data_IF_251092855205
#
_entry.id   IF_251092855205
#
_cell.length_a   1.000
_cell.length_b   1.000
_cell.length_c   1.000
_cell.angle_alpha   90.00
_cell.angle_beta   90.00
_cell.angle_gamma   90.00
#
_symmetry.space_group_name_H-M   'P 1'
#
loop_
_entity.id
_entity.type
_entity.pdbx_description
1 polymer ?
#
# COMPACT_ATOMS: atom_id res chain seq x y z
N UNK A 1 0.57 -15.74 -18.40
CA UNK A 1 1.31 -16.02 -17.22
C UNK A 1 0.16 -16.15 -16.17
N UNK A 2 -0.11 -17.09 -15.45
CA UNK A 2 -1.19 -16.93 -14.08
C UNK A 2 -1.17 -16.27 -13.26
N UNK A 3 -1.24 -15.05 -12.63
CA UNK A 3 -0.62 -14.49 -11.27
C UNK A 3 -1.46 -14.93 -10.04
N UNK A 4 -1.05 -15.52 -9.27
CA UNK A 4 -2.14 -15.48 -8.11
C UNK A 4 -1.87 -14.73 -7.42
N UNK A 5 -3.23 -13.68 -6.92
CA UNK A 5 -3.10 -12.46 -6.55
C UNK A 5 -3.37 -13.05 -4.43
N UNK A 6 -2.64 -12.83 -3.74
CA UNK A 6 -3.05 -12.24 -2.26
C UNK A 6 -3.72 -11.51 -2.41
N UNK A 7 -4.78 -11.59 -1.51
CA UNK A 7 -5.01 -10.55 -0.86
C UNK A 7 -3.90 -10.08 0.57
N UNK A 8 -3.29 -8.61 -0.38
CA UNK A 8 -2.53 -8.33 0.61
C UNK A 8 -3.16 -7.19 1.96
N UNK A 9 -2.38 -7.74 3.08
CA UNK A 9 -3.47 -6.86 4.06
C UNK A 9 -3.52 -5.30 3.70
N UNK A 10 -4.51 -5.14 3.75
CA UNK A 10 -4.58 -3.20 3.39
C UNK A 10 -3.83 -2.88 4.85
N UNK A 11 -2.40 -2.75 4.88
CA UNK A 11 -2.37 -1.68 6.74
C UNK A 11 -2.81 -0.84 6.26
N UNK A 12 -3.94 -0.56 7.53
CA UNK A 12 -4.65 0.70 7.32
C UNK A 12 -3.50 1.56 8.55
N UNK A 13 -2.77 2.80 7.37
CA UNK A 13 -2.07 3.37 7.80
C UNK A 13 -2.94 4.67 9.01
N UNK A 14 -2.66 4.61 10.42
CA UNK A 14 -4.00 5.35 10.92
C UNK A 14 -3.15 6.72 10.76
N UNK A 15 -4.24 7.92 10.56
CA UNK A 15 -3.99 9.01 9.61
C UNK A 15 -3.21 9.69 10.60
N UNK A 16 -1.85 10.21 10.32
CA UNK A 16 -1.46 11.12 11.30
C UNK A 16 -1.61 12.47 11.14
N UNK A 17 -2.13 13.37 12.03
CA UNK A 17 -1.88 14.85 11.83
C UNK A 17 -0.82 15.25 11.95
N UNK A 18 -0.02 15.87 10.79
CA UNK A 18 1.24 16.67 11.06
C UNK A 18 1.01 18.16 11.05
N UNK A 19 1.71 18.79 11.83
CA UNK A 19 1.76 20.99 11.37
C UNK A 19 2.96 20.68 10.51
N UNK A 20 2.22 21.54 9.30
CA UNK A 20 3.43 22.13 8.68
C UNK A 20 3.18 23.76 8.28
N UNK A 21 4.15 24.00 7.51
CA UNK A 21 4.18 25.60 6.88
C UNK A 21 3.20 25.55 5.37
N UNK A 22 2.57 26.50 5.07
CA UNK A 22 1.81 27.00 3.93
C UNK A 22 2.39 27.59 3.10
N UNK A 23 3.23 26.99 1.83
CA UNK A 23 3.94 28.04 0.61
C UNK A 23 3.52 27.56 -0.53
N UNK A 24 1.87 27.82 -0.12
CA UNK A 24 1.03 27.92 -1.50
C UNK A 24 1.19 29.90 -2.24
N UNK A 25 0.95 30.49 -0.93
CA UNK A 25 1.55 31.84 -1.98
C UNK A 25 2.41 32.43 -1.29
N UNK A 26 3.87 31.74 -1.06
CA UNK A 26 5.00 32.09 -0.70
C UNK A 26 5.67 32.80 -1.77
N UNK A 27 6.29 33.75 -1.77
CA UNK A 27 6.92 34.55 -2.28
C UNK A 27 8.52 34.95 -2.07
N UNK A 28 9.46 34.22 -2.45
CA UNK A 28 10.51 34.59 -1.40
C UNK A 28 10.86 35.98 -1.47
N UNK A 29 11.08 36.79 -2.27
CA UNK A 29 11.36 37.86 -2.35
C UNK A 29 10.71 39.47 -1.63
N UNK A 30 9.16 38.76 -1.52
CA UNK A 30 8.70 39.50 -0.84
C UNK A 30 8.92 39.52 0.99
N UNK A 31 8.66 38.58 1.16
CA UNK A 31 9.74 37.92 2.19
C UNK A 31 10.91 38.25 2.71
N UNK A 32 12.28 38.19 1.83
CA UNK A 32 13.31 38.77 2.02
C UNK A 32 13.12 40.69 2.41
N UNK A 33 11.97 41.17 1.57
CA UNK A 33 11.77 42.70 1.96
C UNK A 33 11.18 43.15 3.23
N UNK A 34 10.31 42.37 4.03
CA UNK A 34 9.94 42.15 5.15
C UNK A 34 10.76 41.93 6.03
N UNK A 35 12.19 41.10 6.19
CA UNK A 35 13.19 40.89 6.67
C UNK A 35 13.86 42.31 7.21
N UNK A 36 13.92 42.97 5.69
CA UNK A 36 14.80 44.18 5.70
C UNK A 36 14.53 45.40 6.42
N UNK A 37 13.07 45.30 6.79
CA UNK A 37 11.92 46.21 6.93
C UNK A 37 12.29 46.26 8.35
N UNK A 38 12.45 45.02 9.23
CA UNK A 38 12.16 44.73 10.15
C UNK A 38 13.65 45.93 10.84
N UNK A 39 13.44 46.67 12.04
CA UNK A 39 13.98 47.21 12.68
C UNK A 39 14.76 46.61 13.45
N UNK A 40 16.03 45.46 13.52
CA UNK A 40 16.90 45.08 14.32
C UNK A 40 17.71 46.29 15.62
N UNK A 41 17.79 47.50 15.17
CA UNK A 41 18.48 48.25 16.22
C UNK A 41 17.85 48.08 17.92
N UNK A 42 16.73 47.76 17.80
CA UNK A 42 15.84 47.73 18.88
C UNK A 42 16.41 46.18 19.42
N UNK A 43 17.15 44.95 19.24
CA UNK A 43 17.43 44.12 19.39
C UNK A 43 19.08 44.46 19.89
N UNK A 44 19.68 45.31 19.53
CA UNK A 44 21.29 45.67 19.83
C UNK A 44 21.39 46.21 20.94
N UNK A 45 20.64 46.70 21.11
CA UNK A 45 19.96 47.73 22.49
C UNK A 45 19.53 47.58 23.80
N UNK A 46 19.07 45.56 23.92
CA UNK A 46 18.56 45.22 25.21
C UNK A 46 19.60 44.62 25.81
N UNK A 47 19.46 45.42 27.08
CA UNK A 47 20.53 44.28 27.76
C UNK A 47 20.00 43.23 28.59
N UNK A 48 18.99 42.33 28.50
CA UNK A 48 18.68 41.49 28.29
C UNK A 48 18.49 40.30 27.73
N UNK A 49 19.84 39.19 27.41
CA UNK A 49 19.90 38.40 26.35
C UNK A 49 18.69 37.48 26.18
N UNK A 50 17.93 37.18 27.29
CA UNK A 50 16.50 36.48 27.31
C UNK A 50 15.24 37.51 26.62
N UNK A 51 15.09 38.30 26.99
CA UNK A 51 14.81 39.43 25.89
C UNK A 51 14.72 40.12 24.84
N UNK A 52 16.19 39.79 24.38
CA UNK A 52 16.56 40.22 23.20
C UNK A 52 16.33 38.50 22.08
N UNK A 53 16.31 37.40 22.42
CA UNK A 53 15.65 36.69 22.05
C UNK A 53 14.75 35.83 21.93
N UNK A 54 13.65 36.66 22.63
CA UNK A 54 12.24 36.37 22.78
C UNK A 54 11.77 37.39 21.31
N UNK A 55 12.36 38.77 21.32
CA UNK A 55 11.97 39.77 20.93
C UNK A 55 12.50 38.93 19.04
N UNK A 56 13.40 38.45 19.07
CA UNK A 56 14.00 37.99 17.93
C UNK A 56 13.25 36.97 17.29
N UNK A 57 12.91 35.89 18.40
CA UNK A 57 11.71 34.72 17.86
C UNK A 57 10.26 35.31 17.15
N UNK A 58 10.01 36.15 18.29
CA UNK A 58 8.65 36.72 17.62
C UNK A 58 8.81 37.43 16.61
N UNK A 59 9.65 37.94 16.24
CA UNK A 59 9.97 38.61 15.13
C UNK A 59 9.90 38.25 13.59
N UNK A 60 10.84 37.08 13.60
CA UNK A 60 10.76 36.26 12.65
C UNK A 60 10.23 35.12 12.46
N UNK A 61 9.20 34.84 13.43
CA UNK A 61 7.91 33.80 13.40
C UNK A 61 6.99 34.54 13.12
N UNK A 62 6.76 35.49 13.18
CA UNK A 62 5.67 36.67 12.65
C UNK A 62 5.74 36.63 11.25
N UNK A 63 7.09 36.68 10.94
CA UNK A 63 7.32 37.06 9.41
C UNK A 63 6.83 35.78 8.17
N UNK A 64 7.38 34.82 9.21
CA UNK A 64 7.05 33.23 8.85
C UNK A 64 5.61 32.92 8.55
N UNK A 65 5.18 33.44 10.17
CA UNK A 65 3.31 33.21 9.91
C UNK A 65 2.77 34.25 8.62
N UNK A 66 3.01 35.12 8.50
CA UNK A 66 2.97 35.85 7.34
C UNK A 66 2.74 35.41 5.84
N UNK A 67 3.79 35.10 5.73
CA UNK A 67 4.34 34.11 4.38
C UNK A 67 4.31 32.94 4.22
N UNK A 68 4.07 31.95 5.22
CA UNK A 68 4.16 30.97 5.18
C UNK A 68 3.10 30.14 6.56
N UNK A 69 1.98 30.78 6.71
CA UNK A 69 1.10 30.46 7.99
C UNK A 69 1.00 28.92 7.90
N UNK A 70 0.84 28.59 9.70
CA UNK A 70 0.88 27.25 9.84
C UNK A 70 -0.32 26.79 10.07
N UNK A 71 -0.18 25.06 8.84
CA UNK A 71 -1.43 24.90 8.91
C UNK A 71 -1.10 23.15 9.38
N UNK A 72 -2.36 22.80 9.76
CA UNK A 72 -2.33 21.20 10.34
C UNK A 72 -2.51 20.33 8.99
N UNK A 73 -2.12 19.46 8.39
CA UNK A 73 -2.59 18.51 7.74
C UNK A 73 -3.20 16.90 7.99
N UNK A 74 -3.81 16.37 7.85
CA UNK A 74 -4.19 15.11 8.37
C UNK A 74 -3.44 14.03 6.82
N UNK A 75 -2.31 13.66 7.50
CA UNK A 75 -1.55 12.56 5.89
C UNK A 75 -2.30 11.22 6.63
N UNK A 76 -3.01 10.84 5.34
CA UNK A 76 -3.34 9.42 4.92
C UNK A 76 -2.30 8.85 4.16
N UNK A 77 -2.55 7.21 4.68
CA UNK A 77 -1.55 6.28 3.85
C UNK A 77 -1.70 6.64 2.34
N UNK A 78 -0.48 6.14 1.73
CA UNK A 78 -0.76 6.22 0.53
C UNK A 78 -1.90 5.46 -0.22
N UNK A 79 -2.64 6.01 -1.62
CA UNK A 79 -4.07 5.54 -2.17
C UNK A 79 -3.08 4.47 -2.74
N UNK A 80 -4.28 3.38 -3.13
CA UNK A 80 -3.66 1.94 -3.27
C UNK A 80 -3.46 2.53 -4.99
N UNK A 81 -2.54 2.25 -5.82
CA UNK A 81 -2.32 2.58 -6.56
C UNK A 81 -3.01 2.34 -8.12
N UNK A 82 -3.42 0.98 -7.48
CA UNK A 82 -4.40 0.37 -9.10
C UNK A 82 -6.24 0.65 -8.66
N UNK A 83 -6.28 1.26 -8.11
CA UNK A 83 -7.79 1.73 -7.27
C UNK A 83 -7.72 3.00 -8.26
N UNK A 84 -9.01 2.80 -9.47
CA UNK A 84 -9.00 4.38 -10.58
C UNK A 84 -10.43 4.73 -10.35
N UNK A 85 -11.15 5.59 -10.68
CA UNK A 85 -12.32 6.17 -10.60
C UNK A 85 -13.47 5.22 -11.01
N UNK A 86 -13.03 4.31 -12.04
CA UNK A 86 -14.15 2.93 -12.69
C UNK A 86 -14.39 2.10 -11.34
N UNK A 87 -13.07 1.61 -10.73
CA UNK A 87 -13.19 0.48 -9.39
C UNK A 87 -14.08 1.31 -8.42
N UNK A 88 -14.12 2.58 -8.31
CA UNK A 88 -14.53 3.40 -6.92
C UNK A 88 -16.09 3.52 -7.32
N UNK A 89 -16.51 3.84 -8.85
CA UNK A 89 -17.77 3.97 -9.08
C UNK A 89 -18.63 2.86 -8.71
N UNK A 90 -17.90 1.59 -9.31
CA UNK A 90 -18.52 0.13 -8.75
C UNK A 90 -18.67 -0.53 -7.02
N UNK A 91 -17.65 -0.08 -6.94
CA UNK A 91 -17.56 0.00 -5.14
C UNK A 91 -18.40 0.14 -4.61
N UNK A 92 -18.95 1.81 -5.36
CA UNK A 92 -20.21 3.00 -4.71
C UNK A 92 -21.69 2.34 -4.95
N UNK A 93 -21.91 1.68 -6.19
CA UNK A 93 -23.13 1.02 -6.73
C UNK A 93 -23.46 -0.11 -6.06
N UNK A 94 -22.07 -0.93 -5.53
CA UNK A 94 -22.15 -2.42 -4.82
C UNK A 94 -22.30 -1.90 -3.42
N UNK A 95 -21.88 -0.70 -2.77
CA UNK A 95 -22.79 -0.51 -1.26
C UNK A 95 -23.88 -0.15 -1.35
N UNK A 96 -24.08 0.82 -2.58
CA UNK A 96 -25.55 1.25 -2.39
C UNK A 96 -26.55 0.33 -2.20
N UNK A 97 -26.30 -0.86 -3.05
CA UNK A 97 -27.25 -2.27 -3.69
C UNK A 97 -27.32 -2.96 -2.43
N UNK A 98 -26.15 -2.75 -1.12
CA UNK A 98 -26.13 -3.78 -0.10
C UNK A 98 -27.02 -2.59 0.57
N UNK A 99 -27.02 -1.38 0.83
CA UNK A 99 -27.54 -1.17 1.83
C UNK A 99 -29.57 -0.98 1.25
N UNK A 100 -29.45 -1.15 0.32
CA UNK A 100 -30.81 -1.41 -0.30
C UNK A 100 -31.40 -2.73 -0.56
N UNK A 101 -30.40 -3.57 -0.62
CA UNK A 101 -30.78 -5.14 -0.67
C UNK A 101 -31.28 -5.55 1.14
N UNK A 102 -30.46 -4.74 2.16
CA UNK A 102 -30.72 -4.97 3.50
C UNK A 102 -32.12 -4.56 4.01
N UNK A 103 -32.46 -3.37 3.05
CA UNK A 103 -33.71 -2.77 4.13
C UNK A 103 -34.76 -3.36 3.28
N UNK A 104 -34.64 -3.99 2.21
CA UNK A 104 -36.19 -4.15 1.04
C UNK A 104 -36.14 -5.98 1.80
N UNK A 105 -34.79 -6.47 2.29
CA UNK A 105 -35.25 -7.77 2.23
C UNK A 105 -35.11 -8.68 0.89
N UNK A 106 -35.73 -7.93 -0.03
CA UNK A 106 -35.85 -9.21 -1.33
C UNK A 106 -34.81 -9.70 -2.25
N UNK A 107 -34.95 -10.81 -2.87
CA UNK A 107 -33.94 -11.67 -3.59
C UNK A 107 -33.64 -10.96 -4.56
N UNK A 108 -34.36 -10.21 -5.11
CA UNK A 108 -34.00 -9.80 -6.38
C UNK A 108 -32.28 -8.56 -6.18
N UNK A 109 -32.54 -7.72 -5.30
CA UNK A 109 -31.63 -6.55 -4.36
C UNK A 109 -30.28 -7.44 -4.05
N UNK A 110 -30.33 -8.73 -3.13
CA UNK A 110 -29.07 -9.45 -3.13
C UNK A 110 -28.51 -10.12 -4.50
N UNK A 111 -29.25 -10.52 -5.39
CA UNK A 111 -29.00 -11.34 -5.89
C UNK A 111 -28.23 -10.07 -7.11
N UNK A 112 -28.53 -8.74 -7.26
CA UNK A 112 -28.18 -7.54 -7.91
C UNK A 112 -26.84 -7.35 -6.83
N UNK A 113 -27.02 -7.46 -5.88
CA UNK A 113 -25.34 -6.83 -5.21
C UNK A 113 -23.94 -7.96 -4.88
N UNK A 114 -24.48 -9.33 -5.28
CA UNK A 114 -23.71 -10.24 -5.31
C UNK A 114 -22.88 -10.02 -6.76
N UNK A 115 -24.19 -9.93 -7.97
CA UNK A 115 -23.68 -9.50 -9.36
C UNK A 115 -22.24 -8.04 -9.25
N UNK A 116 -22.99 -6.98 -8.42
CA UNK A 116 -22.03 -6.03 -8.17
C UNK A 116 -20.58 -6.44 -7.65
N UNK A 117 -20.88 -7.46 -6.53
CA UNK A 117 -19.74 -7.69 -5.61
C UNK A 117 -18.69 -8.15 -6.75
N UNK A 118 -19.18 -9.27 -7.37
CA UNK A 118 -17.86 -9.79 -8.43
C UNK A 118 -18.17 -9.22 -9.38
N UNK A 119 -18.15 -7.99 -9.96
CA UNK A 119 -17.74 -6.92 -11.01
C UNK A 119 -16.86 -6.29 -10.15
N UNK A 120 -16.67 -5.81 -8.80
CA UNK A 120 -15.77 -4.99 -8.31
C UNK A 120 -14.75 -5.78 -7.99
N UNK A 121 -15.04 -6.99 -7.26
CA UNK A 121 -13.37 -7.86 -7.17
C UNK A 121 -12.89 -8.44 -8.89
N UNK A 122 -13.45 -8.94 -9.36
CA UNK A 122 -12.90 -8.96 -10.73
C UNK A 122 -12.00 -7.58 -11.21
N UNK A 123 -12.50 -6.69 -11.28
CA UNK A 123 -11.88 -5.19 -11.85
C UNK A 123 -10.88 -5.23 -10.41
N UNK A 124 -11.12 -5.22 -9.52
CA UNK A 124 -9.99 -5.09 -8.39
C UNK A 124 -8.85 -6.56 -8.95
N UNK A 125 -9.26 -7.34 -9.29
CA UNK A 125 -8.43 -8.66 -9.35
C UNK A 125 -7.50 -8.15 -11.10
N UNK A 126 -8.34 -7.80 -11.89
CA UNK A 126 -7.41 -7.19 -13.12
C UNK A 126 -6.49 -5.94 -12.92
N UNK A 127 -6.97 -4.82 -12.37
CA UNK A 127 -6.34 -3.23 -11.96
C UNK A 127 -5.01 -4.27 -11.29
N UNK A 128 -5.06 -5.09 -10.40
CA UNK A 128 -4.04 -5.07 -9.62
C UNK A 128 -2.85 -5.81 -10.24
N UNK A 129 -3.22 -6.56 -11.37
CA UNK A 129 -2.58 -7.57 -12.08
C UNK A 129 -1.83 -7.20 -13.28
N UNK A 130 -2.31 -6.01 -13.54
CA UNK A 130 -2.21 -4.95 -14.96
C UNK A 130 -1.16 -4.01 -13.95
N UNK A 131 -1.38 -3.48 -12.72
CA UNK A 131 0.02 -2.85 -12.05
C UNK A 131 1.21 -3.13 -12.03
N UNK A 132 0.49 -4.58 -11.96
CA UNK A 132 2.29 -5.45 -11.22
C UNK A 132 2.45 -5.70 -12.38
N UNK A 133 2.02 -6.38 -13.59
CA UNK A 133 2.87 -6.03 -14.47
C UNK A 133 3.83 -5.27 -15.47
N UNK A 134 2.76 -4.46 -15.72
CA UNK A 134 3.27 -2.99 -16.27
C UNK A 134 4.64 -2.23 -15.46
N UNK A 135 4.16 -2.58 -14.11
CA UNK A 135 5.77 -2.15 -13.04
C UNK A 135 6.99 -3.43 -13.35
N UNK A 136 6.77 -4.42 -13.60
CA UNK A 136 7.51 -5.50 -13.99
C UNK A 136 8.38 -5.36 -15.41
N UNK A 137 7.27 -4.94 -16.63
CA UNK A 137 8.02 -4.75 -17.56
C UNK A 137 8.55 -3.57 -18.29
N UNK A 138 8.14 -2.31 -17.29
CA UNK A 138 9.15 -1.36 -17.07
C UNK A 138 10.28 -1.62 -16.32
N UNK A 139 10.68 -2.29 -15.68
CA UNK A 139 11.64 -2.48 -15.08
C UNK A 139 13.26 -2.96 -15.73
N UNK A 140 13.76 -1.69 -16.21
CA UNK A 140 15.31 -1.32 -16.74
C UNK A 140 16.19 -2.43 -15.73
N UNK A 141 16.07 -2.23 -14.59
CA UNK A 141 16.92 -3.29 -14.16
C UNK A 141 16.96 -4.21 -13.26
N UNK A 142 17.96 -5.60 -13.04
CA UNK A 142 17.77 -6.74 -12.34
C UNK A 142 17.42 -6.48 -10.87
N UNK A 143 18.15 -4.84 -9.85
CA UNK A 143 18.05 -4.85 -8.74
C UNK A 143 16.25 -4.40 -8.26
N UNK A 144 16.00 -3.41 -9.68
CA UNK A 144 14.40 -2.85 -9.49
C UNK A 144 13.62 -4.11 -9.62
N UNK A 145 13.75 -4.57 -10.51
CA UNK A 145 12.85 -5.88 -10.82
C UNK A 145 12.86 -7.01 -9.41
N UNK A 146 13.80 -7.03 -8.87
CA UNK A 146 13.93 -7.77 -7.19
C UNK A 146 13.74 -6.77 -6.10
N UNK A 147 13.48 -5.69 -6.03
CA UNK A 147 12.70 -4.66 -5.23
C UNK A 147 11.13 -4.97 -5.30
N UNK A 148 10.80 -5.00 -7.00
CA UNK A 148 9.52 -4.98 -7.15
C UNK A 148 8.88 -6.32 -6.76
N UNK A 149 9.81 -7.48 -6.85
CA UNK A 149 9.09 -8.73 -6.57
C UNK A 149 8.88 -8.87 -5.03
N UNK A 150 10.34 -9.13 -4.31
CA UNK A 150 10.08 -8.30 -2.64
C UNK A 150 8.72 -7.48 -2.07
N UNK A 151 8.80 -6.76 -2.95
CA UNK A 151 7.08 -6.03 -2.16
C UNK A 151 5.91 -6.05 -2.98
N UNK A 152 6.09 -7.21 -3.71
CA UNK A 152 4.57 -7.86 -4.11
C UNK A 152 4.60 -8.83 -3.46
N UNK A 153 5.63 -9.66 -2.78
CA UNK A 153 6.31 -11.17 -1.86
C UNK A 153 6.75 -10.64 -0.58
N UNK A 154 6.34 -10.01 0.21
CA UNK A 154 7.01 -9.12 1.68
C UNK A 154 7.07 -10.51 2.51
N UNK A 155 8.28 -11.22 2.41
CA UNK A 155 8.70 -12.87 2.72
C UNK A 155 8.84 -12.29 4.23
N UNK A 156 7.73 -12.93 5.40
CA UNK A 156 8.72 -12.97 6.51
C UNK A 156 9.15 -14.20 6.81
N UNK A 157 10.53 -14.77 5.93
CA UNK A 157 11.38 -15.34 6.13
C UNK A 157 11.95 -16.02 7.57
N UNK A 158 11.16 -17.14 7.74
CA UNK A 158 11.57 -18.03 8.74
C UNK A 158 12.92 -18.79 8.00
N UNK A 159 14.61 -17.90 7.94
CA UNK A 159 15.19 -18.43 7.50
C UNK A 159 15.42 -20.22 7.41
N UNK A 160 15.05 -20.97 6.37
CA UNK A 160 15.15 -22.24 5.98
C UNK A 160 16.85 -22.62 5.75
N UNK A 161 17.63 -22.79 6.72
CA UNK A 161 19.01 -23.13 6.26
C UNK A 161 19.31 -24.77 5.86
N UNK A 162 19.86 -24.56 4.80
CA UNK A 162 20.87 -25.78 4.35
C UNK A 162 21.17 -25.87 5.21
N UNK A 163 21.59 -27.04 5.88
CA UNK A 163 22.82 -27.72 6.73
C UNK A 163 23.32 -28.31 5.81
N UNK A 164 24.45 -28.21 4.94
CA UNK A 164 25.67 -29.04 4.32
C UNK A 164 26.69 -29.37 5.28
N UNK A 165 26.59 -30.34 5.77
CA UNK A 165 27.71 -31.00 6.51
C UNK A 165 28.83 -31.44 5.50
N UNK A 166 29.57 -30.55 5.12
CA UNK A 166 30.65 -30.49 3.76
C UNK A 166 32.14 -31.81 4.56
N UNK A 167 31.85 -32.43 4.64
CA UNK A 167 32.64 -33.36 5.25
C UNK A 167 32.50 -34.91 4.21
N UNK A 168 31.72 -35.39 3.77
CA UNK A 168 32.04 -36.84 2.90
C UNK A 168 31.16 -36.90 1.36
N UNK A 169 30.73 -36.14 1.33
CA UNK A 169 29.23 -36.87 0.81
C UNK A 169 29.40 -36.65 -0.95
N UNK A 170 29.58 -37.75 -1.79
CA UNK A 170 29.03 -37.56 -3.45
C UNK A 170 28.10 -37.01 -3.87
N UNK A 171 28.87 -36.45 -5.01
CA UNK A 171 27.79 -35.52 -5.83
C UNK A 171 26.07 -35.79 -5.50
N UNK A 172 25.84 -36.88 -5.51
CA UNK A 172 24.59 -37.53 -5.74
C UNK A 172 23.97 -37.09 -4.61
N UNK A 173 24.62 -36.99 -3.37
CA UNK A 173 23.74 -36.71 -1.80
C UNK A 173 23.36 -35.32 -2.14
N UNK A 174 24.46 -34.72 -2.68
CA UNK A 174 24.07 -33.22 -2.99
C UNK A 174 22.77 -32.66 -3.57
N UNK A 175 22.77 -33.55 -4.71
CA UNK A 175 21.72 -33.06 -5.78
C UNK A 175 20.74 -33.20 -4.88
N UNK A 176 20.14 -34.56 -4.10
CA UNK A 176 19.16 -34.63 -3.63
C UNK A 176 19.02 -33.80 -2.59
N UNK A 177 19.79 -33.15 -1.79
CA UNK A 177 19.87 -32.11 -0.81
C UNK A 177 19.09 -31.34 -1.13
N UNK A 178 19.60 -30.52 -2.28
CA UNK A 178 18.71 -29.73 -2.86
C UNK A 178 17.59 -29.62 -3.82
N UNK A 179 17.45 -30.97 -4.78
CA UNK A 179 15.80 -31.36 -4.75
C UNK A 179 14.90 -31.06 -3.75
N UNK A 180 15.44 -31.81 -2.51
CA UNK A 180 14.33 -32.36 -1.35
C UNK A 180 13.95 -30.90 -1.16
N UNK A 181 15.43 -30.00 -0.76
CA UNK A 181 14.80 -28.24 -0.33
C UNK A 181 13.53 -27.26 -1.30
N UNK A 182 14.00 -27.78 -2.75
CA UNK A 182 13.19 -26.98 -3.43
C UNK A 182 11.75 -27.60 -3.90
N UNK A 183 11.93 -29.07 -3.01
CA UNK A 183 10.36 -29.57 -3.43
C UNK A 183 9.17 -29.28 -1.92
N UNK A 184 10.31 -29.26 -0.98
CA UNK A 184 9.79 -28.68 0.47
C UNK A 184 9.40 -27.25 0.60
N UNK A 185 10.46 -26.11 -0.36
CA UNK A 185 9.31 -25.25 -0.26
C UNK A 185 8.77 -24.76 -1.69
N UNK A 186 8.14 -25.62 -2.79
CA UNK A 186 7.20 -25.44 -3.10
C UNK A 186 6.30 -25.94 -2.60
N UNK A 187 6.27 -27.01 -1.84
CA UNK A 187 5.28 -28.05 -0.90
C UNK A 187 4.22 -26.46 0.31
N UNK A 188 5.29 -26.06 0.46
CA UNK A 188 4.73 -24.95 1.70
C UNK A 188 4.68 -23.55 1.05
N UNK A 189 4.72 -23.70 0.41
CA UNK A 189 4.07 -21.81 -0.81
C UNK A 189 3.27 -22.36 -1.10
N UNK A 190 2.88 -23.64 -1.92
CA UNK A 190 1.38 -24.06 -1.85
C UNK A 190 0.53 -24.66 -0.61
N UNK A 191 0.60 -24.79 0.16
CA UNK A 191 -0.21 -24.85 1.72
C UNK A 191 -0.32 -23.54 1.82
N UNK A 192 1.07 -22.49 1.95
CA UNK A 192 0.65 -21.52 2.74
C UNK A 192 -0.28 -20.09 1.71
N UNK A 193 -0.29 -20.62 0.43
CA UNK A 193 -1.12 -19.97 -1.06
C UNK A 193 -2.44 -20.11 -0.92
N UNK A 194 -2.91 -21.29 -0.05
CA UNK A 194 -4.65 -21.49 -0.50
C UNK A 194 -5.44 -21.13 0.51
N UNK A 195 -6.81 -20.07 0.21
CA UNK A 195 -7.42 -20.82 -0.03
C UNK A 195 -8.49 -20.29 -1.59
N UNK A 196 -7.08 -20.76 -2.27
CA UNK A 196 -7.91 -21.31 -4.08
C UNK A 196 -8.19 -22.50 -4.41
N UNK A 197 -8.64 -23.61 -3.55
CA UNK A 197 -9.15 -25.21 -4.22
C UNK A 197 -10.59 -24.76 -4.30
N UNK A 198 -11.46 -23.67 -3.97
CA UNK A 198 -12.64 -23.53 -4.05
C UNK A 198 -13.21 -23.06 -5.23
N UNK A 199 -12.57 -22.85 -6.54
CA UNK A 199 -12.47 -22.19 -7.73
C UNK A 199 -12.03 -23.03 -8.95
N UNK A 200 -11.53 -24.23 -8.48
CA UNK A 200 -11.01 -24.93 -9.50
C UNK A 200 -12.37 -26.29 -9.89
N UNK A 201 -12.86 -26.32 -8.82
CA UNK A 201 -13.64 -27.80 -8.91
C UNK A 201 -15.86 -26.96 -9.42
N UNK A 202 -15.80 -26.31 -9.98
CA UNK A 202 -16.53 -26.22 -10.56
C UNK A 202 -16.70 -26.70 -12.16
N UNK A 203 -16.87 -27.77 -12.49
CA UNK A 203 -17.42 -28.56 -13.75
C UNK A 203 -16.92 -29.53 -13.64
N UNK A 204 -17.38 -30.37 -12.94
CA UNK A 204 -17.08 -31.95 -13.15
C UNK A 204 -18.44 -32.53 -12.44
N UNK A 205 -19.43 -32.86 -13.60
CA UNK A 205 -20.18 -33.90 -14.10
C UNK A 205 -21.64 -34.22 -12.75
N UNK A 206 -22.62 -34.05 -13.01
CA UNK A 206 -23.69 -35.08 -12.23
C UNK A 206 -23.76 -36.81 -12.68
N UNK A 207 -23.27 -37.16 -11.88
CA UNK A 207 -23.12 -38.64 -12.05
C UNK A 207 -23.52 -38.86 -10.59
N UNK A 208 -24.69 -38.96 -9.46
CA UNK A 208 -25.14 -39.62 -8.59
C UNK A 208 -26.29 -40.79 -9.17
N UNK A 209 -25.50 -41.64 -8.61
CA UNK A 209 -26.48 -43.10 -8.86
C UNK A 209 -28.19 -43.02 -8.09
N UNK A 210 -28.67 -43.64 -8.95
CA UNK A 210 -30.40 -43.98 -8.05
C UNK A 210 -29.67 -45.56 -7.61
N UNK A 211 -29.83 -45.78 -6.20
CA UNK A 211 -30.02 -46.93 -5.61
C UNK A 211 -31.08 -47.10 -5.64
N UNK A 212 -31.62 -48.63 -6.04
CA UNK A 212 -32.91 -49.36 -6.16
C UNK A 212 -33.81 -49.03 -5.18
#
# INVERSE_FOLDING_TARGET
MVGCIRKLNNVKFTPKVITCRNYSAYESEVMKEDFRRVNWQSLYTMNDVNKALEYFNYTVKAIFDRHAPQMVKKVRGKPCPWINSDIRKTMSSRDCMLRKARRTKKVEHWNLYKKLQNACNNKMRFAKSTYHNDLLETASSPKKFWNIIKNIFPAKSKSISMSVNSKNDKNKHRVNIFSTYFANAIQLLKEKSMPLKRILHGSDKNTENIPN
#
